data_IF_071987108452
#
_entry.id   IF_071987108452
#
_cell.length_a   1.000
_cell.length_b   1.000
_cell.length_c   1.000
_cell.angle_alpha   90.00
_cell.angle_beta   90.00
_cell.angle_gamma   90.00
#
_symmetry.space_group_name_H-M   'P 1'
#
loop_
_entity.id
_entity.type
_entity.pdbx_description
1 polymer ?
#
# COMPACT_ATOMS: atom_id res chain seq x y z
N UNK A 1 -2.89 -10.25 19.37
CA UNK A 1 -3.04 -8.77 18.50
C UNK A 1 -2.04 -9.51 16.93
N UNK A 2 -1.08 -9.49 17.24
CA UNK A 2 0.40 -9.46 15.75
C UNK A 2 0.36 -11.16 15.44
N UNK A 3 -0.39 -11.97 16.16
CA UNK A 3 -0.44 -13.40 15.61
C UNK A 3 -1.86 -13.95 15.09
N UNK A 4 -2.85 -12.41 15.21
CA UNK A 4 -3.93 -12.12 14.78
C UNK A 4 -4.13 -11.79 13.35
N UNK A 5 -3.45 -10.76 12.70
CA UNK A 5 -3.60 -10.26 11.39
C UNK A 5 -3.07 -11.39 10.61
N UNK A 6 -1.76 -12.48 10.87
CA UNK A 6 -1.43 -13.64 10.23
C UNK A 6 -2.34 -14.93 10.02
N UNK A 7 -3.31 -14.86 10.48
CA UNK A 7 -4.30 -15.78 9.29
C UNK A 7 -5.32 -14.90 9.09
N UNK A 8 -5.58 -13.99 9.44
CA UNK A 8 -6.58 -13.21 8.17
C UNK A 8 -6.54 -12.10 7.15
N UNK A 9 -5.43 -11.68 7.47
CA UNK A 9 -4.87 -10.52 6.50
C UNK A 9 -4.27 -10.87 5.50
N UNK A 10 -3.07 -11.67 6.27
CA UNK A 10 -2.25 -12.52 4.80
C UNK A 10 -3.19 -13.72 3.82
N UNK A 11 -3.88 -14.16 4.35
CA UNK A 11 -4.69 -15.73 4.66
C UNK A 11 -3.71 -16.64 4.38
N UNK A 12 -2.65 -17.01 5.55
CA UNK A 12 -2.20 -18.10 5.63
C UNK A 12 -2.49 -19.60 5.41
N UNK A 13 -2.79 -19.79 4.37
CA UNK A 13 -3.09 -20.79 4.25
C UNK A 13 -2.39 -22.24 4.40
N UNK A 14 -2.57 -23.69 4.57
CA UNK A 14 -1.48 -24.39 4.00
C UNK A 14 -1.18 -24.47 3.11
N UNK A 15 -0.07 -23.62 2.66
CA UNK A 15 0.30 -23.58 1.52
C UNK A 15 1.09 -25.22 1.37
N UNK A 16 0.87 -26.01 0.59
CA UNK A 16 1.49 -27.07 0.25
C UNK A 16 3.43 -27.19 -0.80
N UNK A 17 4.18 -26.23 0.79
CA UNK A 17 5.15 -26.36 0.39
C UNK A 17 6.01 -27.58 0.56
N UNK A 18 6.95 -28.62 -0.59
CA UNK A 18 7.17 -29.54 -0.85
C UNK A 18 7.87 -30.32 0.06
N UNK A 19 9.12 -28.94 1.22
CA UNK A 19 10.01 -28.83 2.12
C UNK A 19 9.66 -27.70 3.04
N UNK A 20 9.94 -28.37 4.08
CA UNK A 20 9.20 -27.74 5.93
C UNK A 20 10.78 -26.10 5.77
N UNK A 21 11.83 -26.53 4.96
CA UNK A 21 12.42 -24.99 5.06
C UNK A 21 12.02 -24.19 3.82
N UNK A 22 10.79 -24.51 3.04
CA UNK A 22 10.15 -23.36 2.25
C UNK A 22 9.49 -22.64 3.25
N UNK A 23 8.86 -23.42 3.98
CA UNK A 23 7.38 -23.01 5.09
C UNK A 23 7.95 -21.99 5.59
N UNK A 24 9.34 -22.59 6.58
CA UNK A 24 9.95 -21.04 7.35
C UNK A 24 10.58 -20.26 6.14
N UNK A 25 10.87 -20.08 5.27
CA UNK A 25 11.18 -19.04 4.40
C UNK A 25 10.50 -18.48 3.82
N UNK A 26 8.57 -19.00 4.13
CA UNK A 26 7.66 -17.85 3.55
C UNK A 26 7.26 -17.71 4.96
N UNK A 27 7.55 -18.12 6.30
CA UNK A 27 7.20 -17.19 7.60
C UNK A 27 8.00 -15.74 7.53
N UNK A 28 9.22 -16.37 7.20
CA UNK A 28 10.11 -15.09 7.01
C UNK A 28 9.65 -14.20 6.02
N UNK A 29 9.60 -14.33 5.09
CA UNK A 29 9.20 -13.24 4.37
C UNK A 29 7.53 -12.36 4.41
N UNK A 30 6.60 -12.81 5.38
CA UNK A 30 5.61 -12.53 6.02
C UNK A 30 6.12 -11.79 6.98
N UNK A 31 7.08 -12.02 7.85
CA UNK A 31 7.51 -11.22 9.05
C UNK A 31 8.40 -9.72 8.20
N UNK A 32 8.83 -10.14 7.36
CA UNK A 32 9.29 -8.39 6.46
C UNK A 32 8.43 -7.80 6.05
N UNK A 33 7.12 -8.74 5.22
CA UNK A 33 6.11 -7.96 4.47
C UNK A 33 5.18 -6.99 5.95
N UNK A 34 5.06 -7.70 6.89
CA UNK A 34 4.42 -7.23 8.18
C UNK A 34 5.66 -5.40 8.49
N UNK A 35 6.44 -5.69 8.52
CA UNK A 35 6.82 -5.17 9.20
C UNK A 35 7.13 -3.70 7.70
N UNK A 36 7.46 -3.51 6.66
CA UNK A 36 6.96 -2.61 5.74
C UNK A 36 5.48 -2.18 6.01
N UNK A 37 4.71 -2.99 5.80
CA UNK A 37 2.85 -2.25 6.42
C UNK A 37 3.47 -1.28 7.80
N UNK A 38 3.74 -2.16 8.45
CA UNK A 38 3.93 -1.24 9.63
C UNK A 38 4.72 0.11 9.84
N UNK A 39 5.48 0.34 8.73
CA UNK A 39 6.30 1.55 8.45
C UNK A 39 5.24 2.44 7.37
N UNK A 40 4.58 1.46 6.43
CA UNK A 40 3.92 2.60 5.72
C UNK A 40 2.86 3.26 6.73
N UNK A 41 2.23 2.35 7.57
CA UNK A 41 0.95 2.90 8.60
C UNK A 41 1.66 4.23 9.38
N UNK A 42 2.76 3.79 9.70
CA UNK A 42 3.29 4.61 10.79
C UNK A 42 3.53 6.09 10.22
N UNK A 43 4.63 6.34 8.85
CA UNK A 43 4.96 7.29 8.23
C UNK A 43 3.09 8.28 7.81
N UNK A 44 2.58 7.62 7.39
CA UNK A 44 1.17 8.15 7.07
C UNK A 44 0.65 8.59 8.39
N UNK A 45 0.54 7.50 9.58
CA UNK A 45 0.01 8.51 10.57
C UNK A 45 0.43 9.44 11.47
N UNK A 46 2.11 9.31 11.53
CA UNK A 46 3.04 10.57 11.70
C UNK A 46 2.28 11.96 10.92
N UNK A 47 2.34 11.54 9.52
CA UNK A 47 1.67 12.67 8.69
C UNK A 47 0.55 13.27 9.18
N UNK A 48 -0.67 12.29 9.65
CA UNK A 48 -1.80 12.56 10.09
C UNK A 48 -1.49 13.80 11.39
N UNK A 49 -0.59 13.40 12.14
CA UNK A 49 -0.25 13.86 13.38
C UNK A 49 0.23 15.22 13.12
N UNK A 50 1.05 15.42 12.24
CA UNK A 50 1.70 16.77 11.92
C UNK A 50 1.46 17.26 11.32
N UNK A 51 0.28 17.41 10.97
CA UNK A 51 -0.95 18.22 9.93
C UNK A 51 -2.40 18.19 11.09
N UNK A 52 -1.99 17.83 11.86
CA UNK A 52 -3.12 17.78 12.51
C UNK A 52 -4.88 17.02 12.07
N UNK A 53 -4.54 16.45 11.32
CA UNK A 53 -5.65 15.67 11.15
C UNK A 53 -5.79 14.17 11.83
N UNK A 54 -7.10 14.27 12.24
CA UNK A 54 -7.92 13.29 13.15
C UNK A 54 -8.01 11.95 12.34
N UNK A 55 -8.53 12.21 11.00
CA UNK A 55 -9.20 10.99 10.65
C UNK A 55 -8.72 11.50 8.42
N UNK A 56 -8.45 10.04 8.03
CA UNK A 56 -9.09 10.37 6.61
C UNK A 56 -10.12 9.59 6.35
N UNK A 57 -11.03 10.05 4.90
CA UNK A 57 -11.91 8.92 4.25
C UNK A 57 -11.74 7.88 3.43
N UNK A 58 -11.09 7.20 4.10
CA UNK A 58 -10.65 5.80 3.34
C UNK A 58 -11.26 4.15 3.94
N UNK A 59 -12.17 4.38 4.55
CA UNK A 59 -13.16 3.21 5.00
C UNK A 59 -13.97 3.05 3.33
N UNK A 60 -14.63 2.10 3.61
CA UNK A 60 -15.89 2.09 1.98
C UNK A 60 -16.74 3.38 2.60
N UNK A 61 -17.33 3.65 1.34
CA UNK A 61 -18.11 4.66 1.26
C UNK A 61 -17.26 6.08 1.84
N UNK A 62 -15.75 6.31 1.67
CA UNK A 62 -15.50 7.80 2.27
C UNK A 62 -15.77 8.19 3.88
N UNK A 63 -15.75 6.45 4.38
CA UNK A 63 -16.18 6.96 6.26
C UNK A 63 -14.60 7.25 6.82
N UNK A 64 -14.69 8.34 7.43
CA UNK A 64 -13.54 8.78 8.42
C UNK A 64 -12.87 7.21 9.39
N UNK A 65 -11.98 7.48 8.74
CA UNK A 65 -10.51 6.25 9.14
C UNK A 65 -9.45 7.25 10.04
N UNK A 66 -9.86 6.29 11.53
CA UNK A 66 -8.51 7.62 12.48
C UNK A 66 -7.24 6.48 12.42
N UNK A 67 -6.96 5.55 12.06
CA UNK A 67 -5.88 4.57 11.74
C UNK A 67 -6.21 3.63 10.61
N UNK A 68 -5.52 4.64 9.28
CA UNK A 68 -5.35 3.31 8.19
C UNK A 68 -4.49 2.51 8.59
N UNK A 69 -5.46 1.15 7.90
CA UNK A 69 -3.71 0.34 7.62
C UNK A 69 -3.29 0.61 6.42
N UNK A 70 -2.49 -0.62 5.92
CA UNK A 70 -1.69 -0.83 4.71
C UNK A 70 -2.61 -0.81 3.66
N UNK A 71 -3.74 -1.66 3.62
CA UNK A 71 -4.55 -2.22 2.87
C UNK A 71 -5.69 -0.77 1.96
N UNK A 72 -6.06 -0.38 3.63
CA UNK A 72 -6.71 0.89 3.15
C UNK A 72 -5.91 2.00 2.29
N UNK A 73 -4.42 2.33 2.85
CA UNK A 73 -3.29 2.96 2.56
C UNK A 73 -3.55 2.74 0.96
N UNK A 74 -3.30 1.59 0.28
CA UNK A 74 -2.56 0.99 -0.85
C UNK A 74 -3.82 0.72 -1.60
N UNK A 75 -5.21 0.51 -0.80
CA UNK A 75 -6.24 0.63 -1.60
C UNK A 75 -6.93 1.13 -2.34
N UNK A 76 -6.71 2.74 -1.59
CA UNK A 76 -6.71 4.21 -2.59
C UNK A 76 -6.66 4.32 -3.97
N UNK A 77 -5.25 3.83 -3.98
CA UNK A 77 -4.11 3.81 -4.99
C UNK A 77 -4.75 2.61 -6.33
N UNK A 78 -5.79 1.61 -6.29
CA UNK A 78 -6.32 0.74 -6.85
C UNK A 78 -6.56 0.76 -8.13
N UNK A 79 -6.99 1.91 -8.46
CA UNK A 79 -7.11 2.19 -9.69
C UNK A 79 -6.18 2.97 -10.01
N UNK A 80 -5.39 3.84 -9.45
CA UNK A 80 -4.54 5.17 -10.14
C UNK A 80 -3.52 3.77 -11.17
N UNK A 81 -2.97 4.55 -12.49
CA UNK A 81 -2.04 3.22 -13.48
C UNK A 81 -1.37 4.43 -14.57
N UNK A 82 -0.35 3.77 -14.64
CA UNK A 82 0.66 4.22 -15.43
C UNK A 82 0.33 3.73 -16.96
N UNK A 83 0.08 4.51 -18.02
CA UNK A 83 0.06 3.52 -19.71
C UNK A 83 1.30 4.18 -20.16
N UNK A 84 1.57 2.96 -20.59
CA UNK A 84 2.65 3.10 -21.99
C UNK A 84 2.34 2.05 -23.05
N UNK A 85 2.62 3.42 -24.48
CA UNK A 85 2.66 2.75 -25.48
C UNK A 85 3.30 2.17 -25.86
N UNK A 86 3.48 1.13 -26.68
CA UNK A 86 4.42 0.64 -26.79
C UNK A 86 4.91 0.35 -28.49
N UNK A 87 5.76 0.99 -29.25
CA UNK A 87 5.84 0.20 -30.59
C UNK A 87 7.69 -0.56 -31.05
N UNK A 88 7.18 -1.46 -31.73
CA UNK A 88 8.70 -2.38 -31.98
C UNK A 88 9.42 -2.89 -30.95
N UNK A 89 8.44 -2.96 -29.67
CA UNK A 89 9.32 -3.17 -28.27
C UNK A 89 10.12 -2.06 -27.34
N UNK A 90 9.54 -0.72 -28.03
CA UNK A 90 10.18 0.42 -27.23
C UNK A 90 8.92 1.40 -26.82
N UNK A 91 9.41 1.48 -25.49
CA UNK A 91 7.91 3.01 -25.37
C UNK A 91 8.28 4.01 -25.56
N UNK A 92 7.54 4.51 -26.60
CA UNK A 92 7.31 5.72 -26.82
C UNK A 92 6.50 6.19 -26.48
N UNK A 93 5.68 6.34 -26.00
CA UNK A 93 4.47 7.48 -24.93
C UNK A 93 4.91 6.89 -23.47
N UNK A 94 4.50 7.51 -22.46
CA UNK A 94 4.32 7.57 -21.47
C UNK A 94 3.19 8.04 -20.97
N UNK A 95 1.49 7.91 -20.54
CA UNK A 95 0.97 8.87 -20.02
C UNK A 95 0.85 8.41 -18.69
N UNK A 96 1.11 9.56 -17.82
CA UNK A 96 1.18 9.30 -16.38
C UNK A 96 -0.15 9.51 -15.72
N UNK A 97 -0.26 9.15 -14.38
CA UNK A 97 -1.07 8.55 -13.65
C UNK A 97 -2.15 9.89 -13.24
N UNK A 98 -3.63 9.89 -13.50
CA UNK A 98 -4.12 10.74 -13.25
C UNK A 98 -4.54 10.21 -11.21
N UNK A 99 -3.97 11.64 -10.51
CA UNK A 99 -4.14 11.49 -9.43
C UNK A 99 -5.35 12.42 -8.85
N UNK A 100 -6.44 12.11 -8.09
CA UNK A 100 -7.40 13.05 -7.50
C UNK A 100 -6.65 13.91 -6.41
N UNK A 101 -7.26 15.07 -5.44
CA UNK A 101 -6.78 15.56 -4.49
C UNK A 101 -6.51 14.72 -3.23
N UNK A 102 -7.27 13.75 -3.01
CA UNK A 102 -7.36 12.92 -2.41
C UNK A 102 -5.80 11.94 -2.35
N UNK A 103 -5.72 11.21 -3.70
CA UNK A 103 -4.42 10.76 -3.95
C UNK A 103 -3.14 11.43 -3.31
N UNK A 104 -3.26 12.85 -3.95
CA UNK A 104 -1.84 13.86 -3.38
C UNK A 104 -1.74 13.96 -2.64
N UNK A 105 -2.90 14.07 -1.61
CA UNK A 105 -2.63 14.10 -0.03
C UNK A 105 -1.95 13.15 0.69
N UNK A 106 -2.72 12.00 0.39
CA UNK A 106 -2.21 10.94 1.08
C UNK A 106 -0.72 10.59 1.06
N UNK A 107 -0.23 11.00 -0.85
CA UNK A 107 1.02 10.84 -0.58
C UNK A 107 2.03 11.66 -0.13
N UNK A 108 1.11 13.12 0.32
CA UNK A 108 1.78 13.61 1.15
C UNK A 108 1.87 13.36 2.55
N UNK A 109 1.21 12.76 3.21
CA UNK A 109 1.07 12.08 4.48
C UNK A 109 2.53 11.01 4.63
N UNK A 110 2.16 10.47 3.48
CA UNK A 110 3.15 9.60 3.20
C UNK A 110 4.51 10.02 3.07
N UNK A 111 5.24 10.93 2.84
CA UNK A 111 6.15 11.70 2.45
C UNK A 111 6.88 10.83 0.93
N UNK A 112 5.69 10.99 0.15
CA UNK A 112 5.94 10.08 -1.49
C UNK A 112 5.87 11.64 -2.44
N UNK A 113 6.66 11.63 -2.89
CA UNK A 113 6.50 12.56 -4.46
C UNK A 113 5.59 12.64 -5.25
N UNK A 114 4.80 13.26 -5.58
CA UNK A 114 4.13 13.04 -6.58
C UNK A 114 4.41 12.60 -7.82
N UNK A 115 5.87 13.13 -8.00
CA UNK A 115 6.53 12.88 -9.17
C UNK A 115 6.81 11.18 -9.45
N UNK A 116 6.64 10.47 -8.59
CA UNK A 116 6.96 8.87 -8.28
C UNK A 116 5.82 8.41 -9.11
N UNK A 117 4.29 9.22 -9.31
CA UNK A 117 3.56 8.75 -10.49
C UNK A 117 3.09 9.09 -11.50
N UNK A 118 3.70 10.74 -11.71
CA UNK A 118 3.75 11.42 -12.97
C UNK A 118 4.40 11.31 -14.15
N UNK A 119 5.17 10.39 -13.68
CA UNK A 119 6.52 10.56 -14.56
C UNK A 119 6.67 11.19 -15.98
#
# INVERSE_FOLDING_TARGET
>A
KRFEQMKTVYEVAPMLLKRIDRGEALQFVYFVVMLVEALIEREVRQGMARTGRASLPLYPEGRACPAPTTAFILGAFYHVAIHHLVENGKVVKQFGAELTEGHRDLLRLAGVPETAYTG
#
